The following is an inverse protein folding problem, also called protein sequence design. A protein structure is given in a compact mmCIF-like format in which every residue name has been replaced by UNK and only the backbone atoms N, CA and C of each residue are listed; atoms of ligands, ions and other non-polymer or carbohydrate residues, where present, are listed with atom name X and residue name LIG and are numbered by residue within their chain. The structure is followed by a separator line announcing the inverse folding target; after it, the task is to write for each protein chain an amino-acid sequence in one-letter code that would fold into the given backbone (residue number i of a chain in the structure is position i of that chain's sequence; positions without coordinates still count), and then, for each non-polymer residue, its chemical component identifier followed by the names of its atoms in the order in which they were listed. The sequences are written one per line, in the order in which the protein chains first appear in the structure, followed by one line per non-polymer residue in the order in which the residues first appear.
data_IF_398268678538
#
_entry.id   IF_398268678538
#
_cell.length_a   1.000
_cell.length_b   1.000
_cell.length_c   1.000
_cell.angle_alpha   90.00
_cell.angle_beta   90.00
_cell.angle_gamma   90.00
#
_symmetry.space_group_name_H-M   'P 1'
#
loop_
_entity.id
_entity.type
_entity.pdbx_description
1 polymer ?
#
# COMPACT_ATOMS: atom_id res chain seq x y z
N UNK A 1 -5.00 -18.29 44.68
CA UNK A 1 -4.84 -18.96 42.83
C UNK A 1 -5.27 -17.94 42.16
N UNK A 2 -3.91 -17.37 41.41
CA UNK A 2 -4.19 -16.54 40.19
C UNK A 2 -4.16 -17.27 39.00
N UNK A 3 -5.13 -17.34 38.21
CA UNK A 3 -5.13 -17.66 36.68
C UNK A 3 -4.42 -17.06 35.80
N UNK A 4 -3.15 -17.62 35.29
CA UNK A 4 -2.66 -17.03 34.32
C UNK A 4 -3.36 -17.06 32.77
N UNK A 5 -3.49 -15.89 32.45
CA UNK A 5 -4.07 -14.77 31.22
C UNK A 5 -3.23 -15.46 29.98
N UNK A 6 -3.49 -16.28 29.37
CA UNK A 6 -3.09 -16.81 28.17
C UNK A 6 -2.85 -15.68 27.31
N UNK A 7 -1.54 -15.74 27.05
CA UNK A 7 -1.23 -14.68 26.22
C UNK A 7 -2.24 -14.50 24.72
N UNK A 8 -2.94 -13.56 24.46
CA UNK A 8 -3.65 -13.15 23.32
C UNK A 8 -2.20 -12.83 21.92
N UNK A 9 -1.63 -14.12 21.71
CA UNK A 9 -1.16 -13.94 20.32
C UNK A 9 -2.31 -13.88 19.06
N UNK A 10 -3.46 -12.83 19.44
CA UNK A 10 -3.79 -12.22 18.26
C UNK A 10 -2.77 -12.10 16.72
N UNK A 11 -1.95 -12.63 16.49
CA UNK A 11 -1.35 -11.73 15.02
C UNK A 11 -2.22 -11.64 14.38
N UNK A 12 -2.23 -10.22 14.21
CA UNK A 12 -3.36 -9.47 13.33
C UNK A 12 -2.08 -9.44 12.26
N UNK A 13 -2.63 -10.31 11.42
CA UNK A 13 -2.53 -10.94 9.54
C UNK A 13 -2.04 -9.65 9.01
N UNK A 14 -3.01 -8.81 9.25
CA UNK A 14 -2.83 -6.98 8.64
C UNK A 14 -3.04 -6.26 9.90
N UNK A 15 -2.01 -5.10 9.58
CA UNK A 15 -1.85 -3.61 10.25
C UNK A 15 -3.10 -2.79 9.62
N UNK A 16 -3.46 -1.87 10.67
CA UNK A 16 -4.53 -1.06 10.48
C UNK A 16 -4.29 0.29 9.65
N UNK A 17 -4.69 0.45 8.75
CA UNK A 17 -4.44 1.52 7.97
C UNK A 17 -5.45 2.84 8.40
N UNK A 18 -4.51 3.83 8.97
CA UNK A 18 -4.99 4.82 10.02
C UNK A 18 -4.77 6.45 8.80
N UNK A 19 -3.94 5.90 7.60
CA UNK A 19 -3.74 7.25 6.97
C UNK A 19 -1.88 7.32 6.92
N UNK A 20 -1.80 8.62 5.99
CA UNK A 20 -2.49 9.14 5.20
C UNK A 20 -3.24 8.85 4.34
N UNK A 21 -3.83 9.06 3.20
CA UNK A 21 -4.24 8.55 2.39
C UNK A 21 -4.38 9.14 1.01
N UNK A 22 -2.70 8.62 0.65
CA UNK A 22 -1.87 8.85 -0.64
C UNK A 22 -1.97 7.40 -1.44
N UNK A 23 -1.31 7.84 -2.65
CA UNK A 23 -0.97 7.02 -3.19
C UNK A 23 0.23 6.00 -3.07
N UNK A 24 1.17 6.42 -2.47
CA UNK A 24 2.18 5.63 -2.26
C UNK A 24 1.77 4.98 -0.54
N UNK A 25 1.18 5.78 0.33
CA UNK A 25 0.42 5.51 1.48
C UNK A 25 0.03 3.80 1.64
N UNK A 26 -1.31 4.56 0.39
CA UNK A 26 -1.95 3.19 0.53
C UNK A 26 -1.22 1.98 -0.27
N UNK A 27 -0.09 2.29 -1.40
CA UNK A 27 0.69 1.14 -2.15
C UNK A 27 1.19 0.29 -1.00
N UNK A 28 2.24 0.99 0.11
CA UNK A 28 2.76 0.50 0.70
C UNK A 28 1.89 -0.06 1.86
N UNK A 29 0.92 0.09 2.36
CA UNK A 29 0.28 -0.63 3.20
C UNK A 29 -0.55 -2.06 2.53
N UNK A 30 -0.87 -1.76 1.18
CA UNK A 30 -1.57 -3.06 0.29
C UNK A 30 -0.48 -4.10 0.08
N UNK A 31 1.01 -3.56 0.16
CA UNK A 31 1.83 -4.39 -0.05
C UNK A 31 1.98 -5.56 1.24
N UNK A 32 1.80 -4.23 2.69
CA UNK A 32 2.14 -4.95 3.81
C UNK A 32 1.07 -5.92 3.89
N UNK A 33 -0.36 -5.89 3.37
CA UNK A 33 -1.10 -6.74 3.53
C UNK A 33 -1.06 -7.93 2.76
N UNK A 34 -0.19 -7.74 1.56
CA UNK A 34 0.33 -9.31 0.78
C UNK A 34 1.05 -9.75 1.82
N UNK A 35 2.25 -9.28 2.67
CA UNK A 35 3.34 -10.00 3.16
C UNK A 35 2.67 -10.37 4.36
N UNK A 36 1.35 -9.86 4.73
CA UNK A 36 0.85 -10.31 5.68
C UNK A 36 -0.16 -11.90 5.73
N UNK A 37 -0.55 -11.88 4.55
CA UNK A 37 -1.07 -13.23 4.14
C UNK A 37 0.25 -14.25 3.50
N UNK A 38 1.12 -13.80 2.94
CA UNK A 38 2.34 -15.36 2.92
C UNK A 38 2.71 -15.40 3.98
N UNK A 39 3.41 -14.56 5.06
CA UNK A 39 3.29 -14.76 6.34
C UNK A 39 2.40 -15.57 7.04
N UNK A 40 1.23 -15.27 6.92
CA UNK A 40 0.34 -16.23 7.72
C UNK A 40 0.34 -17.84 6.91
N UNK A 41 0.68 -17.82 6.11
CA UNK A 41 0.66 -19.33 5.09
C UNK A 41 2.00 -20.07 5.39
N UNK A 42 2.90 -19.32 5.72
CA UNK A 42 4.55 -19.69 5.76
C UNK A 42 3.84 -20.56 7.15
N UNK A 43 3.36 -19.60 8.30
CA UNK A 43 3.66 -20.01 9.82
C UNK A 43 2.13 -21.19 9.64
N UNK A 44 1.30 -21.27 8.66
CA UNK A 44 0.25 -22.23 9.30
C UNK A 44 0.62 -23.43 8.55
N UNK A 45 1.58 -23.66 7.83
CA UNK A 45 1.98 -24.79 7.02
C UNK A 45 0.69 -25.37 5.81
N UNK A 46 -0.17 -24.72 5.11
CA UNK A 46 -0.25 -24.65 4.10
C UNK A 46 -2.13 -24.30 4.00
N UNK A 47 -2.43 -23.66 5.35
CA UNK A 47 -3.80 -22.98 5.52
C UNK A 47 -3.81 -21.57 4.32
N UNK A 48 -4.39 -21.81 3.16
CA UNK A 48 -4.06 -20.27 2.50
C UNK A 48 -5.79 -19.45 2.98
N UNK A 49 -5.68 -18.08 2.87
CA UNK A 49 -6.42 -17.65 3.29
C UNK A 49 -7.37 -17.62 1.78
N UNK A 50 -8.63 -18.03 1.59
CA UNK A 50 -9.29 -17.49 0.82
C UNK A 50 -9.65 -16.27 0.37
N UNK A 51 -9.57 -16.33 -0.93
CA UNK A 51 -9.61 -14.76 -1.47
C UNK A 51 -10.72 -13.55 -0.75
N UNK A 52 -12.12 -14.27 -0.41
CA UNK A 52 -13.23 -13.47 0.24
C UNK A 52 -12.60 -13.44 2.10
N UNK A 53 -11.94 -14.45 2.66
CA UNK A 53 -10.97 -13.80 3.92
C UNK A 53 -9.81 -12.63 3.31
N UNK A 54 -9.45 -12.79 2.71
CA UNK A 54 -8.19 -11.85 2.37
C UNK A 54 -9.21 -10.24 2.60
N UNK A 55 -9.81 -10.31 1.41
CA UNK A 55 -10.71 -9.08 1.22
C UNK A 55 -11.39 -8.75 2.53
N UNK A 56 -12.20 -9.13 3.67
CA UNK A 56 -12.28 -9.34 4.42
C UNK A 56 -11.89 -8.88 5.88
N UNK A 57 -10.17 -8.85 5.86
CA UNK A 57 -9.37 -9.08 6.63
C UNK A 57 -8.88 -7.90 6.55
N UNK A 58 -8.59 -7.08 4.98
CA UNK A 58 -8.05 -5.87 4.47
C UNK A 58 -9.13 -5.38 4.86
N UNK A 59 -10.51 -4.94 4.20
CA UNK A 59 -11.36 -4.15 4.88
C UNK A 59 -11.30 -3.86 6.31
N UNK A 60 -11.96 -5.08 7.08
CA UNK A 60 -12.30 -4.87 8.32
C UNK A 60 -10.61 -3.76 8.90
N UNK A 61 -9.57 -3.94 8.31
CA UNK A 61 -8.46 -3.03 8.91
C UNK A 61 -8.56 -1.70 8.28
N UNK A 62 -9.51 -1.15 7.63
CA UNK A 62 -9.58 0.08 7.19
C UNK A 62 -10.34 1.55 8.03
N UNK A 63 -9.09 1.46 8.73
CA UNK A 63 -9.40 2.74 10.10
C UNK A 63 -9.31 3.73 9.65
N UNK A 64 -8.66 4.74 8.29
CA UNK A 64 -9.43 6.04 7.91
C UNK A 64 -10.91 6.09 7.68
N UNK A 65 -11.04 7.09 8.50
CA UNK A 65 -12.56 7.01 8.51
C UNK A 65 -13.84 7.01 7.12
N UNK A 66 -13.18 7.68 5.79
CA UNK A 66 -13.29 7.63 4.75
C UNK A 66 -13.45 6.31 4.15
N UNK A 67 -12.42 5.49 4.15
CA UNK A 67 -12.54 3.97 3.82
C UNK A 67 -13.43 3.30 4.83
N UNK A 68 -13.21 3.21 6.35
CA UNK A 68 -14.08 2.57 7.00
C UNK A 68 -15.86 2.59 6.47
N UNK A 69 -15.97 4.06 6.31
CA UNK A 69 -17.32 3.93 5.82
C UNK A 69 -17.82 3.53 4.52
N UNK A 70 -17.09 3.51 3.35
CA UNK A 70 -16.81 2.79 2.33
C UNK A 70 -16.67 1.38 2.51
N UNK A 71 -16.06 0.85 3.14
CA UNK A 71 -16.32 -0.60 3.40
C UNK A 71 -17.29 -1.27 4.09
N UNK A 72 -17.84 -0.45 5.05
CA UNK A 72 -19.44 -0.90 5.46
C UNK A 72 -20.10 -0.56 4.74
N UNK A 73 -20.71 0.46 3.90
CA UNK A 73 -21.38 0.45 2.65
C UNK A 73 -21.37 -0.62 1.75
N UNK A 74 -20.54 -0.56 1.41
CA UNK A 74 -20.35 -1.90 0.10
C UNK A 74 -19.75 -3.33 0.46
N UNK A 75 -19.31 -3.32 1.53
CA UNK A 75 -18.73 -4.61 1.80
C UNK A 75 -19.39 -6.26 1.07
N UNK A 76 -20.92 -6.42 1.00
CA UNK A 76 -21.89 -7.11 0.66
C UNK A 76 -21.39 -7.43 -0.70
N UNK A 77 -20.73 -6.39 -1.55
CA UNK A 77 -20.50 -6.32 -2.95
C UNK A 77 -19.11 -6.87 -2.60
N UNK A 78 -18.69 -6.33 -2.22
CA UNK A 78 -17.13 -6.59 -2.47
C UNK A 78 -16.70 -7.77 -1.85
N UNK A 79 -17.40 -8.65 -1.06
CA UNK A 79 -17.43 -10.18 -0.43
C UNK A 79 -17.33 -10.92 -1.37
N UNK A 80 -18.30 -10.57 -2.65
CA UNK A 80 -18.70 -11.39 -3.95
C UNK A 80 -17.59 -11.47 -5.15
N UNK A 81 -16.00 -10.24 -4.60
CA UNK A 81 -15.33 -10.45 -5.98
C UNK A 81 -14.13 -11.51 -6.18
N UNK A 82 -14.23 -11.93 -7.51
CA UNK A 82 -13.68 -13.39 -7.58
C UNK A 82 -12.23 -13.54 -7.70
N UNK A 83 -11.70 -12.29 -7.44
CA UNK A 83 -9.78 -12.05 -6.91
C UNK A 83 -9.86 -11.15 -6.00
N UNK A 84 -8.61 -10.88 -5.07
CA UNK A 84 -7.82 -9.81 -4.13
C UNK A 84 -7.76 -8.67 -5.65
N UNK A 85 -7.09 -8.61 -6.61
CA UNK A 85 -6.91 -7.87 -7.52
C UNK A 85 -8.48 -6.85 -7.59
N UNK A 86 -8.96 -7.42 -8.00
CA UNK A 86 -9.87 -6.99 -8.18
C UNK A 86 -10.84 -5.73 -7.15
N UNK A 87 -10.63 -6.41 -5.58
CA UNK A 87 -10.73 -6.03 -4.53
C UNK A 87 -9.45 -4.33 -4.67
N UNK A 88 -8.22 -4.79 -4.72
CA UNK A 88 -7.27 -3.83 -4.98
C UNK A 88 -7.98 -2.29 -5.82
N UNK A 89 -7.74 -2.91 -7.15
CA UNK A 89 -8.51 -2.00 -7.88
C UNK A 89 -9.77 -1.32 -7.61
N UNK A 90 -10.62 -1.66 -7.31
CA UNK A 90 -11.49 -0.79 -6.45
C UNK A 90 -11.28 0.13 -5.33
N UNK A 91 -10.39 -0.48 -4.05
CA UNK A 91 -10.02 0.11 -3.57
C UNK A 91 -9.34 1.66 -4.20
N UNK A 92 -8.15 1.13 -4.85
CA UNK A 92 -7.64 2.25 -5.91
C UNK A 92 -8.05 3.03 -6.67
N UNK A 93 -9.22 2.62 -6.79
CA UNK A 93 -10.16 3.65 -8.46
C UNK A 93 -11.16 5.29 -7.35
N UNK A 94 -11.15 4.51 -6.50
CA UNK A 94 -11.91 4.69 -4.93
C UNK A 94 -11.24 6.25 -4.54
N UNK A 95 -9.93 5.88 -3.67
CA UNK A 95 -9.13 6.54 -2.86
C UNK A 95 -7.58 7.44 -3.72
N UNK A 96 -7.71 6.56 -5.19
CA UNK A 96 -7.05 7.51 -5.60
C UNK A 96 -7.15 8.38 -6.80
N UNK A 97 -6.95 9.70 -6.88
CA UNK A 97 -7.28 10.49 -8.09
C UNK A 97 -7.27 10.12 -9.07
N UNK A 98 -8.53 10.54 -10.25
CA UNK A 98 -7.89 9.69 -11.68
C UNK A 98 -6.83 9.64 -12.05
N UNK A 99 -5.76 11.20 -12.00
CA UNK A 99 -4.86 11.46 -12.63
C UNK A 99 -3.79 11.22 -11.30
N UNK A 100 -3.70 10.20 -10.46
CA UNK A 100 -2.60 10.46 -9.79
C UNK A 100 -1.43 9.47 -10.59
N UNK A 101 -1.26 8.45 -11.51
CA UNK A 101 -0.52 8.43 -11.95
C UNK A 101 0.39 9.38 -12.81
N UNK A 102 -0.14 10.36 -13.38
CA UNK A 102 0.02 11.76 -14.04
C UNK A 102 0.66 12.26 -13.13
N UNK A 103 0.22 12.21 -11.81
CA UNK A 103 1.04 13.65 -10.82
C UNK A 103 2.03 12.83 -10.44
N UNK A 104 2.11 11.62 -10.38
CA UNK A 104 2.77 11.00 -9.45
C UNK A 104 4.21 11.26 -10.63
N UNK A 105 4.06 11.36 -11.96
CA UNK A 105 5.17 11.19 -13.11
C UNK A 105 5.39 12.44 -13.20
N UNK A 106 4.81 13.37 -12.79
CA UNK A 106 5.36 15.10 -13.15
C UNK A 106 6.01 15.35 -11.98
N UNK A 107 5.26 14.77 -10.38
CA UNK A 107 6.48 14.61 -9.39
C UNK A 107 7.69 14.32 -9.62
N UNK A 108 7.76 13.64 -10.02
CA UNK A 108 9.24 12.58 -10.53
C UNK A 108 10.02 13.64 -11.35
N UNK A 109 9.55 13.40 -12.72
CA UNK A 109 10.24 14.75 -13.26
C UNK A 109 10.64 16.03 -12.95
N UNK A 110 9.78 16.91 -12.21
CA UNK A 110 10.11 17.64 -11.64
C UNK A 110 11.14 18.08 -10.45
N UNK A 111 11.30 16.70 -9.48
CA UNK A 111 12.00 16.48 -8.62
C UNK A 111 13.47 17.52 -9.05
N UNK A 112 14.06 18.27 -8.26
CA UNK A 112 15.39 18.47 -8.64
C UNK A 112 16.28 18.97 -7.28
N UNK A 113 17.40 18.85 -7.40
CA UNK A 113 18.19 18.75 -6.18
C UNK A 113 18.02 20.27 -5.55
N UNK A 114 18.34 21.29 -6.33
CA UNK A 114 18.80 23.01 -6.33
C UNK A 114 19.43 23.23 -4.79
N UNK A 115 18.91 23.87 -4.19
CA UNK A 115 19.70 23.96 -2.58
C UNK A 115 19.86 22.94 -2.08
N UNK A 116 18.93 21.88 -2.43
CA UNK A 116 18.53 20.81 -1.05
C UNK A 116 20.25 19.77 -1.00
N UNK A 117 20.30 19.07 0.41
CA UNK A 117 21.33 18.34 0.19
C UNK A 117 21.17 16.88 -0.75
N UNK A 118 21.99 16.66 -1.37
CA UNK A 118 21.81 15.41 -2.31
C UNK A 118 21.13 13.87 -1.62
N UNK A 119 21.13 13.84 -0.32
CA UNK A 119 20.76 12.47 -0.06
C UNK A 119 18.93 12.53 0.19
N UNK A 120 18.82 13.94 0.67
CA UNK A 120 17.65 14.15 0.90
C UNK A 120 17.07 14.66 -0.42
N UNK A 121 17.61 14.70 -1.59
CA UNK A 121 16.85 14.91 -3.00
C UNK A 121 17.21 13.21 -3.54
N UNK A 122 17.97 12.26 -3.53
CA UNK A 122 18.03 11.53 -3.67
C UNK A 122 16.57 10.24 -3.40
N UNK A 123 16.66 10.34 -1.57
CA UNK A 123 15.91 9.91 -1.08
C UNK A 123 13.72 9.93 -1.48
N UNK A 124 13.48 11.39 -1.93
CA UNK A 124 12.67 12.43 -2.28
C UNK A 124 12.59 11.56 -3.83
N UNK A 125 13.25 11.31 -4.27
CA UNK A 125 13.39 10.78 -5.70
C UNK A 125 12.67 9.70 -5.86
N UNK A 126 13.54 8.40 -5.07
CA UNK A 126 12.81 7.19 -4.60
C UNK A 126 11.35 6.95 -4.35
N UNK A 127 11.32 7.81 -3.49
CA UNK A 127 9.96 8.32 -2.98
C UNK A 127 8.69 8.28 -3.57
N UNK A 128 9.17 9.48 -5.32
CA UNK A 128 8.62 9.48 -6.50
C UNK A 128 8.29 8.45 -6.91
N UNK A 129 9.09 7.40 -6.98
CA UNK A 129 9.30 5.82 -7.95
C UNK A 129 8.45 5.15 -7.02
N UNK A 130 8.23 5.14 -5.88
CA UNK A 130 7.75 4.52 -4.89
C UNK A 130 6.08 4.65 -5.25
N UNK A 131 6.12 5.99 -5.43
CA UNK A 131 4.38 5.81 -5.67
C UNK A 131 3.98 5.15 -7.14
N UNK A 132 5.00 4.89 -8.00
CA UNK A 132 4.37 4.68 -9.32
C UNK A 132 4.40 2.71 -9.65
N UNK A 133 3.80 2.60 -10.58
CA UNK A 133 3.72 0.59 -10.33
C UNK A 133 5.15 0.70 -10.87
N UNK A 134 5.81 -0.73 -10.57
CA UNK A 134 6.85 -1.03 -11.22
C UNK A 134 7.32 -1.31 -12.01
N UNK A 135 8.03 -0.80 -12.66
CA UNK A 135 8.97 -1.04 -14.23
C UNK A 135 8.31 0.74 -15.40
N UNK A 136 7.55 1.32 -14.51
CA UNK A 136 6.67 2.47 -14.66
C UNK A 136 8.11 3.78 -15.49
N UNK A 137 9.32 3.82 -14.43
CA UNK A 137 10.27 4.08 -14.07
C UNK A 137 11.33 3.68 -14.35
N UNK A 138 12.35 3.32 -15.49
CA UNK A 138 13.00 2.45 -16.00
C UNK A 138 14.82 3.31 -14.81
N UNK A 139 15.64 2.14 -14.17
CA UNK A 139 16.81 2.41 -13.57
C UNK A 139 17.89 3.32 -14.17
N UNK A 140 17.70 2.99 -15.34
CA UNK A 140 18.36 3.90 -16.25
C UNK A 140 17.85 5.56 -16.38
N UNK A 141 16.80 5.87 -16.70
CA UNK A 141 16.06 7.07 -16.94
C UNK A 141 16.22 7.43 -14.82
N UNK A 142 15.90 6.74 -13.83
CA UNK A 142 16.31 7.15 -12.41
C UNK A 142 17.75 7.91 -12.24
N UNK A 143 19.11 6.77 -12.73
CA UNK A 143 20.08 7.03 -12.72
C UNK A 143 20.37 8.38 -13.69
N UNK A 144 19.81 8.53 -14.52
CA UNK A 144 20.42 9.73 -15.83
C UNK A 144 19.49 11.24 -14.90
N UNK A 145 18.30 11.03 -14.73
CA UNK A 145 18.27 11.86 -13.00
C UNK A 145 18.45 12.20 -12.02
N UNK A 146 19.19 11.40 -11.19
CA UNK A 146 20.26 11.59 -10.73
C UNK A 146 21.62 12.00 -10.67
N UNK A 147 21.94 11.76 -12.10
CA UNK A 147 23.19 12.88 -12.60
C UNK A 147 22.97 14.00 -13.25
N UNK A 148 21.47 14.62 -13.87
CA UNK A 148 21.56 15.77 -14.26
C UNK A 148 20.56 16.44 -13.59
N UNK A 149 20.03 16.42 -12.59
CA UNK A 149 19.22 17.28 -11.62
C UNK A 149 20.06 17.53 -10.07
N UNK A 150 21.25 16.58 -9.96
CA UNK A 150 22.13 17.03 -8.90
C UNK A 150 22.81 18.10 -8.87
N UNK A 151 22.20 19.24 -9.25
CA UNK A 151 22.99 20.33 -9.02
C UNK A 151 22.29 21.82 -8.42
#
# INVERSE_FOLDING_TARGET
LTTPTPPLMSSKIIHPFAGPLTANGLKVWLGQCEDGFENYQDTHKGAELGVKTRIRLTGASLAEPQMAEWWSVGRKEYLELATWEMFVQKVKDRFLPVDWKTDALEKFYGCMQGKRDFRVFAAELVQCCGALPSGTISTTIIKYHLLFFAH
#
